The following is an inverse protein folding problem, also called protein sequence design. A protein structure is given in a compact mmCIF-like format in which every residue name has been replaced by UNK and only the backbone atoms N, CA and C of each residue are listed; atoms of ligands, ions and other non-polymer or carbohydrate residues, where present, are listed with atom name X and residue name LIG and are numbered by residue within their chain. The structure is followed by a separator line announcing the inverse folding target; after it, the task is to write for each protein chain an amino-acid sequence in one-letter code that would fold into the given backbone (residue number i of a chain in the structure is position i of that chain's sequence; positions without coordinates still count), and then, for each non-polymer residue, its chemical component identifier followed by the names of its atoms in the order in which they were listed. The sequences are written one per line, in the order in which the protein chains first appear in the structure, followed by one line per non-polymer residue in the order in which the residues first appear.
data_IF_742934635045
#
_entry.id   IF_742934635045
#
_cell.length_a   1.000
_cell.length_b   1.000
_cell.length_c   1.000
_cell.angle_alpha   90.00
_cell.angle_beta   90.00
_cell.angle_gamma   90.00
#
_symmetry.space_group_name_H-M   'P 1'
#
loop_
_entity.id
_entity.type
_entity.pdbx_description
1 polymer ?
#
# COMPACT_ATOMS: atom_id res chain seq x y z
N UNK A 1 -37.09 -1.41 13.49
CA UNK A 1 -36.36 -1.09 12.11
C UNK A 1 -37.13 -1.50 10.98
N UNK A 2 -36.70 -0.90 10.18
CA UNK A 2 -37.56 -1.28 8.67
C UNK A 2 -36.42 -2.73 8.44
N UNK A 3 -37.86 -3.09 8.03
CA UNK A 3 -37.11 -4.66 6.98
C UNK A 3 -35.97 -4.20 6.05
N UNK A 4 -35.33 -4.82 5.29
CA UNK A 4 -33.98 -4.63 4.45
C UNK A 4 -34.67 -5.92 3.48
N UNK A 5 -35.41 -5.25 2.02
CA UNK A 5 -35.25 -6.29 1.59
C UNK A 5 -33.63 -6.52 0.26
N UNK A 6 -33.61 -7.85 0.25
CA UNK A 6 -32.30 -8.05 -0.31
C UNK A 6 -32.26 -9.86 0.00
N UNK A 7 -30.94 -10.13 -0.29
CA UNK A 7 -30.13 -11.28 0.30
C UNK A 7 -28.86 -11.39 0.81
N UNK A 8 -28.87 -11.94 2.21
CA UNK A 8 -27.35 -12.11 2.84
C UNK A 8 -26.06 -12.09 1.85
N UNK A 9 -24.91 -11.35 2.58
CA UNK A 9 -23.70 -11.45 1.90
C UNK A 9 -23.47 -13.11 1.51
N UNK A 10 -23.46 -13.48 2.51
CA UNK A 10 -22.92 -14.99 2.39
C UNK A 10 -24.17 -15.48 1.32
N UNK A 11 -24.86 -15.55 1.20
CA UNK A 11 -25.99 -15.94 0.33
C UNK A 11 -25.18 -15.91 -1.55
N UNK A 12 -25.44 -14.49 -1.20
CA UNK A 12 -24.51 -14.18 -2.51
C UNK A 12 -23.38 -14.37 -3.27
N UNK A 13 -22.51 -14.65 -2.34
CA UNK A 13 -21.22 -14.94 -1.96
C UNK A 13 -21.25 -16.75 -2.64
N UNK A 14 -22.06 -17.40 -1.98
CA UNK A 14 -21.97 -19.06 -2.62
C UNK A 14 -22.99 -19.33 -3.69
N UNK A 15 -23.75 -18.51 -4.41
CA UNK A 15 -23.80 -18.53 -5.75
C UNK A 15 -23.31 -17.91 -6.17
N UNK A 16 -22.71 -16.84 -6.45
CA UNK A 16 -21.59 -16.81 -6.99
C UNK A 16 -20.21 -17.36 -7.28
N UNK A 17 -20.05 -18.17 -6.25
CA UNK A 17 -18.87 -19.16 -6.34
C UNK A 17 -19.28 -20.65 -7.19
N UNK A 18 -20.32 -20.64 -7.10
CA UNK A 18 -21.19 -22.12 -7.56
C UNK A 18 -21.24 -21.73 -9.15
N UNK A 19 -21.50 -20.52 -8.98
CA UNK A 19 -21.60 -20.10 -10.81
C UNK A 19 -20.15 -19.64 -11.51
N UNK A 20 -19.56 -19.51 -10.87
CA UNK A 20 -17.62 -19.47 -10.91
C UNK A 20 -18.12 -17.78 -11.63
N UNK A 21 -18.70 -16.80 -10.74
CA UNK A 21 -19.50 -15.34 -11.67
C UNK A 21 -18.77 -14.46 -10.60
N UNK A 22 -17.12 -14.63 -11.03
CA UNK A 22 -16.25 -13.49 -10.61
C UNK A 22 -16.25 -12.02 -10.55
N UNK A 23 -16.89 -11.71 -11.77
CA UNK A 23 -17.48 -9.83 -11.76
C UNK A 23 -18.28 -9.92 -10.38
N UNK A 24 -19.74 -11.27 -10.29
CA UNK A 24 -20.03 -10.46 -8.71
C UNK A 24 -18.88 -10.18 -7.92
N UNK A 25 -18.09 -11.44 -7.46
CA UNK A 25 -17.66 -10.98 -6.40
C UNK A 25 -16.20 -10.24 -7.00
N UNK A 26 -16.19 -9.30 -7.60
CA UNK A 26 -15.60 -8.17 -7.83
C UNK A 26 -16.10 -7.28 -7.41
N UNK A 27 -17.62 -6.89 -7.59
CA UNK A 27 -18.32 -6.00 -7.42
C UNK A 27 -18.86 -6.01 -5.93
N UNK A 28 -18.48 -6.90 -5.02
CA UNK A 28 -18.56 -7.38 -3.53
C UNK A 28 -17.67 -7.02 -2.96
N UNK A 29 -16.67 -7.18 -3.70
CA UNK A 29 -15.42 -6.03 -3.05
C UNK A 29 -15.01 -4.81 -3.11
N UNK A 30 -15.62 -4.50 -4.04
CA UNK A 30 -16.17 -2.86 -4.27
C UNK A 30 -17.21 -2.41 -3.25
N UNK A 31 -18.52 -2.76 -3.15
CA UNK A 31 -19.46 -2.73 -2.30
C UNK A 31 -18.81 -2.84 -0.97
N UNK A 32 -18.18 -3.78 -0.43
CA UNK A 32 -17.11 -4.05 0.91
C UNK A 32 -16.30 -3.06 1.37
N UNK A 33 -15.54 -2.31 0.10
CA UNK A 33 -14.88 -1.49 0.76
C UNK A 33 -15.32 -0.18 0.74
N UNK A 34 -16.36 0.32 -0.02
CA UNK A 34 -17.11 1.39 0.60
C UNK A 34 -18.03 1.22 1.78
N UNK A 35 -18.37 0.33 2.40
CA UNK A 35 -19.27 0.21 3.43
C UNK A 35 -17.89 -0.06 4.85
N UNK A 36 -17.53 -0.35 4.46
CA UNK A 36 -15.74 -0.10 5.75
C UNK A 36 -15.40 1.01 5.29
N UNK A 37 -15.07 1.51 4.80
CA UNK A 37 -14.88 3.42 4.36
C UNK A 37 -16.13 3.93 5.53
N UNK A 38 -17.11 3.45 5.01
CA UNK A 38 -18.22 4.55 5.95
C UNK A 38 -18.37 4.02 7.32
N UNK A 39 -18.35 2.88 7.85
CA UNK A 39 -17.88 2.91 8.76
C UNK A 39 -17.03 3.57 9.96
N UNK A 40 -15.99 3.51 9.39
CA UNK A 40 -14.80 4.06 9.54
C UNK A 40 -14.60 5.23 9.47
N UNK A 41 -14.90 6.14 8.65
CA UNK A 41 -15.52 7.73 8.79
C UNK A 41 -16.66 8.03 9.85
N UNK A 42 -17.50 7.23 9.74
CA UNK A 42 -18.11 7.56 11.17
C UNK A 42 -17.95 7.37 12.81
N UNK A 43 -17.05 6.78 12.80
CA UNK A 43 -16.17 5.95 13.81
C UNK A 43 -17.25 4.96 14.73
N UNK A 44 -17.48 4.19 13.73
CA UNK A 44 -18.89 2.92 14.13
C UNK A 44 -18.04 1.40 13.79
N UNK A 45 -18.51 0.73 14.65
CA UNK A 45 -18.17 -0.42 14.37
C UNK A 45 -19.19 -1.14 14.58
N UNK A 46 -19.61 -2.76 13.96
CA UNK A 46 -20.92 -3.29 13.87
C UNK A 46 -20.34 -4.01 15.55
N UNK A 47 -19.44 -4.57 15.86
CA UNK A 47 -19.48 -5.36 16.99
C UNK A 47 -19.69 -6.61 16.50
N UNK A 48 -20.18 -7.43 15.90
CA UNK A 48 -20.47 -8.52 15.25
C UNK A 48 -20.54 -8.89 13.79
N UNK A 49 -19.59 -7.71 13.45
CA UNK A 49 -19.37 -7.80 11.36
C UNK A 49 -19.01 -9.32 10.91
N UNK A 50 -20.20 -9.90 10.04
CA UNK A 50 -20.04 -10.82 9.71
C UNK A 50 -21.17 -11.06 8.30
N UNK A 51 -20.69 -11.73 7.45
CA UNK A 51 -21.74 -12.68 6.15
C UNK A 51 -22.97 -12.51 5.99
N UNK A 52 -23.48 -12.75 7.62
CA UNK A 52 -24.54 -13.05 7.36
C UNK A 52 -25.83 -11.99 7.84
N UNK A 53 -24.98 -10.64 8.91
CA UNK A 53 -25.25 -9.75 9.07
C UNK A 53 -25.24 -7.84 7.87
N UNK A 54 -24.94 -9.28 6.90
CA UNK A 54 -24.49 -7.60 5.96
C UNK A 54 -25.55 -8.32 4.57
N UNK A 55 -26.88 -7.66 4.31
CA UNK A 55 -27.58 -7.87 3.26
C UNK A 55 -27.20 -7.04 2.22
N UNK A 56 -27.14 -7.77 0.81
CA UNK A 56 -26.66 -6.92 -0.61
C UNK A 56 -28.34 -6.36 -0.91
N UNK A 57 -28.33 -5.35 -1.13
CA UNK A 57 -29.63 -4.68 -1.67
C UNK A 57 -29.31 -3.44 -3.23
N UNK A 58 -30.34 -3.23 -3.74
CA UNK A 58 -29.69 -2.72 -5.22
C UNK A 58 -29.43 -1.71 -4.78
N UNK A 59 -28.96 -0.81 -3.62
CA UNK A 59 -28.66 0.04 -3.10
C UNK A 59 -27.08 0.35 -2.34
N UNK A 60 -26.58 -1.02 -2.61
CA UNK A 60 -25.19 -1.42 -1.61
C UNK A 60 -25.74 -2.12 -0.40
N UNK A 61 -24.55 -2.69 0.14
CA UNK A 61 -24.69 -3.10 1.60
C UNK A 61 -24.98 -2.20 2.62
N UNK A 62 -26.46 -3.17 3.41
CA UNK A 62 -26.76 -2.77 4.47
C UNK A 62 -26.25 -3.69 5.65
N UNK A 63 -25.86 -3.47 6.72
CA UNK A 63 -25.83 -4.15 7.89
C UNK A 63 -27.17 -4.66 8.79
N UNK A 64 -27.24 -5.33 9.04
CA UNK A 64 -28.47 -5.40 10.31
C UNK A 64 -27.67 -6.35 11.63
N UNK A 65 -28.58 -6.50 12.75
CA UNK A 65 -27.88 -7.10 13.78
C UNK A 65 -27.10 -6.46 14.75
N UNK A 66 -27.18 -5.10 15.41
CA UNK A 66 -26.83 -3.65 15.40
C UNK A 66 -26.55 -4.10 17.35
N UNK A 67 -26.59 -5.29 17.55
CA UNK A 67 -26.68 -5.20 19.27
C UNK A 67 -25.29 -5.12 19.53
N UNK A 68 -24.13 -5.38 19.28
CA UNK A 68 -22.57 -5.55 19.43
C UNK A 68 -22.09 -3.89 18.66
N UNK A 69 -23.04 -2.84 18.68
CA UNK A 69 -22.46 -1.99 17.98
C UNK A 69 -21.68 -0.94 18.81
N UNK A 70 -20.84 -0.25 18.19
CA UNK A 70 -19.99 1.13 18.79
C UNK A 70 -20.16 2.12 18.25
N UNK A 71 -20.85 3.12 18.48
CA UNK A 71 -20.62 4.55 18.42
C UNK A 71 -20.14 5.16 19.12
N UNK A 72 -19.69 6.48 18.84
CA UNK A 72 -18.45 7.73 19.85
C UNK A 72 -19.12 7.58 21.07
N UNK A 73 -20.87 8.33 21.28
CA UNK A 73 -21.29 8.08 22.60
C UNK A 73 -21.17 7.32 23.38
N UNK A 74 -21.11 5.60 22.84
CA UNK A 74 -20.35 4.54 23.89
C UNK A 74 -19.18 4.61 24.79
N UNK A 75 -18.45 5.40 24.24
CA UNK A 75 -17.21 5.40 25.11
C UNK A 75 -17.12 5.07 25.99
N UNK A 76 -15.91 4.45 26.35
CA UNK A 76 -15.67 3.66 27.72
C UNK A 76 -16.82 2.93 28.27
N UNK A 77 -17.75 2.85 27.53
CA UNK A 77 -18.36 1.41 27.91
C UNK A 77 -18.17 0.16 27.35
N UNK A 78 -18.33 -1.25 28.12
CA UNK A 78 -17.65 -2.95 27.82
C UNK A 78 -19.14 -2.99 26.41
N UNK A 79 -18.16 -3.95 25.74
CA UNK A 79 -18.97 -4.94 24.57
C UNK A 79 -20.16 -5.56 25.37
N UNK A 80 -21.66 -5.59 24.61
CA UNK A 80 -22.13 -6.47 24.94
C UNK A 80 -22.02 -8.14 24.50
N UNK A 81 -21.43 -8.25 23.87
CA UNK A 81 -20.98 -9.18 22.71
C UNK A 81 -19.94 -9.38 22.39
N UNK A 82 -19.04 -10.90 21.91
CA UNK A 82 -17.63 -10.78 21.64
C UNK A 82 -17.57 -10.62 20.13
N UNK A 83 -18.95 -11.00 19.19
CA UNK A 83 -19.18 -11.58 18.32
C UNK A 83 -18.60 -12.76 17.85
N UNK A 84 -18.90 -13.12 16.76
CA UNK A 84 -18.77 -14.62 15.80
C UNK A 84 -17.48 -15.23 16.22
N UNK A 85 -16.93 -15.82 16.16
CA UNK A 85 -15.48 -16.73 16.33
C UNK A 85 -14.73 -16.88 15.12
N UNK A 86 -15.56 -16.98 13.91
CA UNK A 86 -15.13 -16.97 12.51
C UNK A 86 -14.19 -16.32 12.33
N UNK A 87 -14.49 -14.36 12.83
CA UNK A 87 -14.50 -13.25 12.31
C UNK A 87 -14.03 -12.61 13.39
N UNK A 88 -13.62 -12.70 14.53
CA UNK A 88 -13.15 -12.45 15.93
C UNK A 88 -11.48 -12.67 15.90
N UNK A 89 -11.00 -11.66 16.59
CA UNK A 89 -9.56 -11.79 16.93
C UNK A 89 -9.38 -12.94 18.07
N UNK A 90 -8.69 -14.51 18.37
CA UNK A 90 -8.87 -14.96 19.68
C UNK A 90 -8.73 -14.26 20.75
N UNK A 91 -7.84 -13.44 21.12
CA UNK A 91 -8.19 -12.97 22.60
C UNK A 91 -9.21 -11.53 22.60
N UNK A 92 -10.03 -11.20 21.64
CA UNK A 92 -10.86 -10.52 22.01
C UNK A 92 -11.76 -10.84 23.20
N UNK A 93 -11.83 -10.02 24.34
CA UNK A 93 -12.74 -9.72 25.33
C UNK A 93 -13.83 -8.81 24.91
N UNK A 94 -14.68 -8.49 26.03
CA UNK A 94 -15.83 -7.22 26.12
C UNK A 94 -15.12 -6.15 26.58
N UNK A 95 -14.17 -6.02 27.30
CA UNK A 95 -13.05 -4.88 27.28
C UNK A 95 -12.75 -3.80 26.58
N UNK A 96 -12.71 -4.90 24.78
CA UNK A 96 -12.45 -4.30 23.71
C UNK A 96 -13.38 -3.70 22.71
N UNK A 97 -13.77 -2.41 23.12
CA UNK A 97 -14.95 -1.54 22.70
C UNK A 97 -14.64 -0.25 22.37
N UNK A 98 -14.77 -0.26 21.08
CA UNK A 98 -14.16 1.38 20.57
C UNK A 98 -14.47 1.35 18.98
N UNK A 99 -13.73 2.02 18.13
CA UNK A 99 -14.18 2.54 17.05
C UNK A 99 -13.21 1.45 16.26
N UNK A 100 -12.88 0.74 16.61
CA UNK A 100 -11.41 -0.22 15.85
C UNK A 100 -11.92 -2.00 15.99
N UNK A 101 -12.92 -1.79 16.94
CA UNK A 101 -13.67 -3.16 17.28
C UNK A 101 -13.76 -3.91 16.08
N UNK A 102 -14.41 -3.79 14.73
CA UNK A 102 -14.37 -4.41 13.52
C UNK A 102 -12.93 -4.72 13.01
N UNK A 103 -11.97 -4.11 13.17
CA UNK A 103 -11.13 -4.60 12.07
C UNK A 103 -10.71 -5.62 11.57
N UNK A 104 -10.74 -6.27 12.65
CA UNK A 104 -10.00 -7.92 12.72
C UNK A 104 -11.43 -8.48 11.79
N UNK A 105 -12.65 -8.27 12.05
CA UNK A 105 -13.49 -8.95 10.81
C UNK A 105 -12.81 -8.19 9.58
N UNK A 106 -13.11 -7.28 9.37
CA UNK A 106 -13.08 -6.16 8.04
C UNK A 106 -12.23 -7.34 6.98
N UNK A 107 -11.04 -7.39 7.88
CA UNK A 107 -9.41 -8.20 7.31
C UNK A 107 -9.81 -9.53 6.67
N UNK A 108 -10.77 -10.04 7.49
CA UNK A 108 -11.02 -12.04 7.55
C UNK A 108 -11.92 -11.92 6.07
N UNK A 109 -13.08 -10.74 6.31
CA UNK A 109 -13.67 -10.86 5.26
C UNK A 109 -13.32 -10.20 3.83
N UNK A 110 -12.13 -9.71 3.76
CA UNK A 110 -11.57 -9.09 2.25
C UNK A 110 -10.87 -10.02 2.10
N UNK A 111 -9.70 -10.69 3.30
CA UNK A 111 -8.64 -11.96 2.69
C UNK A 111 -9.73 -12.60 1.88
N UNK A 112 -10.92 -13.54 2.19
CA UNK A 112 -12.19 -14.20 1.87
C UNK A 112 -12.45 -13.75 0.59
N UNK A 113 -12.67 -12.66 0.19
CA UNK A 113 -13.12 -12.55 -0.96
C UNK A 113 -11.96 -12.22 -1.52
N UNK A 114 -11.08 -11.93 -1.83
CA UNK A 114 -9.78 -11.89 -2.55
C UNK A 114 -9.76 -13.51 -2.93
N UNK A 115 -9.29 -14.27 -1.58
CA UNK A 115 -9.01 -15.05 -2.17
C UNK A 115 -9.75 -16.28 -3.15
N UNK A 116 -11.55 -15.98 -2.86
CA UNK A 116 -12.46 -16.87 -3.68
C UNK A 116 -12.81 -16.30 -5.28
N UNK A 117 -11.98 -14.62 -5.35
CA UNK A 117 -11.62 -14.22 -6.64
C UNK A 117 -10.64 -15.16 -7.91
N UNK A 118 -9.56 -15.72 -6.86
CA UNK A 118 -8.99 -16.04 -7.72
C UNK A 118 -9.31 -17.89 -7.76
N UNK A 119 -9.68 -18.42 -6.92
CA UNK A 119 -10.36 -19.95 -6.89
C UNK A 119 -11.47 -19.64 -5.62
N UNK A 120 -12.82 -19.67 -6.44
CA UNK A 120 -13.88 -20.06 -6.12
C UNK A 120 -14.07 -21.25 -5.44
N UNK A 121 -13.72 -22.05 -5.60
CA UNK A 121 -13.36 -23.30 -4.89
C UNK A 121 -13.50 -23.64 -3.62
N UNK A 122 -12.51 -22.67 -3.19
CA UNK A 122 -11.52 -22.28 -1.48
C UNK A 122 -13.25 -21.90 -0.71
N UNK A 123 -14.14 -21.64 -1.05
CA UNK A 123 -15.48 -21.25 -0.55
C UNK A 123 -16.06 -22.66 -0.35
N UNK A 124 -15.94 -23.37 -1.39
CA UNK A 124 -16.57 -24.88 -1.34
C UNK A 124 -16.09 -25.79 -0.37
N UNK A 125 -15.24 -25.57 -0.39
CA UNK A 125 -14.18 -26.00 0.72
C UNK A 125 -13.72 -26.38 2.15
N UNK A 126 -14.09 -24.51 1.79
CA UNK A 126 -14.13 -24.50 4.15
C UNK A 126 -14.92 -23.89 4.25
N UNK A 127 -16.33 -23.34 3.61
CA UNK A 127 -17.34 -22.85 4.30
C UNK A 127 -18.16 -23.83 5.24
N UNK A 128 -18.12 -23.82 6.41
CA UNK A 128 -19.26 -24.25 7.81
C UNK A 128 -20.74 -23.85 7.30
N UNK A 129 -20.82 -22.63 6.66
CA UNK A 129 -22.17 -22.15 7.29
C UNK A 129 -21.99 -20.95 8.23
N UNK A 130 -21.21 -20.97 8.95
CA UNK A 130 -21.13 -19.93 9.99
C UNK A 130 -19.27 -19.01 9.42
N UNK A 131 -19.10 -19.10 8.30
CA UNK A 131 -17.91 -18.50 8.27
C UNK A 131 -17.83 -18.21 6.65
N UNK A 132 -16.91 -17.65 6.19
CA UNK A 132 -16.27 -17.17 4.56
C UNK A 132 -16.15 -18.51 4.03
N UNK A 133 -14.18 -18.26 4.40
CA UNK A 133 -13.36 -19.50 4.55
C UNK A 133 -12.31 -19.66 5.60
N UNK A 134 -12.60 -18.87 6.61
CA UNK A 134 -11.26 -18.72 8.04
C UNK A 134 -12.54 -19.53 9.00
N UNK A 135 -11.81 -20.65 10.08
CA UNK A 135 -12.60 -20.91 11.03
C UNK A 135 -11.80 -20.37 12.32
N UNK A 136 -12.45 -20.25 13.59
CA UNK A 136 -11.64 -19.68 14.67
C UNK A 136 -10.32 -20.43 14.82
N UNK A 137 -10.20 -21.70 14.32
CA UNK A 137 -9.07 -22.57 15.05
C UNK A 137 -7.87 -22.00 13.40
N UNK A 138 -8.21 -21.53 12.79
CA UNK A 138 -6.86 -21.53 11.69
C UNK A 138 -6.61 -20.10 12.46
N UNK A 139 -7.09 -18.95 13.50
CA UNK A 139 -6.83 -17.94 13.95
C UNK A 139 -5.68 -18.13 15.48
N UNK A 140 -6.28 -19.31 15.48
CA UNK A 140 -5.47 -19.94 17.28
C UNK A 140 -4.43 -20.59 16.71
N UNK A 141 -3.79 -21.20 15.61
CA UNK A 141 -2.62 -21.91 15.34
C UNK A 141 -2.57 -21.50 13.45
N UNK A 142 -2.41 -20.37 13.36
CA UNK A 142 -1.74 -20.10 11.98
C UNK A 142 -0.90 -20.27 10.82
N UNK A 143 -0.16 -20.74 11.82
CA UNK A 143 0.85 -21.29 10.71
C UNK A 143 0.59 -22.93 10.42
N UNK A 144 -0.15 -23.29 11.37
CA UNK A 144 -0.65 -24.93 10.68
C UNK A 144 -1.53 -25.07 10.45
N UNK A 145 -2.75 -23.55 9.83
CA UNK A 145 -4.04 -23.68 8.88
C UNK A 145 -3.47 -24.46 7.77
N UNK A 146 -4.38 -24.97 6.83
CA UNK A 146 -3.90 -25.85 5.86
C UNK A 146 -4.82 -24.67 4.98
N UNK A 147 -5.80 -23.82 5.27
CA UNK A 147 -6.45 -22.62 4.82
C UNK A 147 -4.77 -21.70 4.66
N UNK A 148 -4.47 -21.56 5.06
CA UNK A 148 -3.34 -19.90 5.01
C UNK A 148 -2.45 -20.92 4.51
N UNK A 149 -2.04 -21.93 4.74
CA UNK A 149 -0.95 -22.42 3.78
C UNK A 149 -1.19 -22.43 2.30
N UNK A 150 -2.77 -22.96 1.52
CA UNK A 150 -3.01 -22.90 0.05
C UNK A 150 -3.06 -21.30 -0.38
N UNK A 151 -3.44 -20.45 1.00
CA UNK A 151 -3.47 -18.94 0.46
C UNK A 151 -2.15 -18.42 0.00
N UNK A 152 -1.12 -18.85 1.05
CA UNK A 152 0.16 -18.44 0.56
C UNK A 152 0.50 -18.58 -1.22
N UNK A 153 0.13 -19.90 -1.67
CA UNK A 153 0.35 -20.63 -2.63
C UNK A 153 -0.70 -19.47 -3.57
N UNK A 154 -1.12 -18.62 -3.42
CA UNK A 154 -1.59 -17.57 -4.18
C UNK A 154 -1.07 -16.96 -4.80
N UNK A 155 -0.13 -16.51 -5.56
CA UNK A 155 0.80 -15.44 -6.59
C UNK A 155 -0.33 -14.11 -6.43
N UNK A 156 -1.10 -13.65 -5.61
CA UNK A 156 -1.57 -12.46 -5.89
C UNK A 156 -0.96 -11.56 -4.64
N UNK A 157 -0.17 -10.42 -4.74
CA UNK A 157 0.54 -9.76 -3.53
C UNK A 157 -0.37 -8.86 -3.01
N UNK A 158 -1.50 -8.65 -3.47
CA UNK A 158 -2.65 -7.94 -2.32
C UNK A 158 -3.01 -8.83 -1.25
N UNK A 159 -3.37 -10.03 -1.74
CA UNK A 159 -4.01 -10.79 -0.97
C UNK A 159 -2.57 -11.40 0.16
N UNK A 160 -1.69 -11.32 -0.77
CA UNK A 160 -0.09 -11.94 0.65
C UNK A 160 0.11 -10.53 1.55
N UNK A 161 -0.15 -9.46 1.43
CA UNK A 161 0.24 -8.30 2.18
C UNK A 161 -0.93 -8.51 3.07
N UNK A 162 -2.19 -8.62 2.68
CA UNK A 162 -3.45 -9.01 3.98
C UNK A 162 -3.18 -10.14 4.47
N UNK A 163 -2.30 -11.02 3.93
CA UNK A 163 -1.98 -12.55 4.84
C UNK A 163 -1.08 -12.12 5.85
N UNK A 164 -0.27 -11.39 5.52
CA UNK A 164 1.11 -11.06 6.58
C UNK A 164 0.90 -9.99 7.54
N UNK A 165 -0.37 -9.16 6.98
CA UNK A 165 -1.08 -8.15 8.38
C UNK A 165 -1.99 -8.91 9.35
N UNK A 166 -2.34 -10.47 8.38
CA UNK A 166 -3.44 -10.83 9.42
C UNK A 166 -2.49 -11.87 10.48
N UNK A 167 -1.57 -12.27 9.92
CA UNK A 167 -0.17 -13.08 10.84
C UNK A 167 0.20 -11.91 11.97
N UNK A 168 0.22 -10.79 11.45
CA UNK A 168 0.74 -9.35 12.76
C UNK A 168 -0.23 -9.09 13.39
N UNK A 169 -1.77 -8.78 12.93
CA UNK A 169 -2.83 -8.76 13.74
C UNK A 169 -2.89 -9.67 15.00
N UNK A 170 -2.79 -11.37 14.66
CA UNK A 170 -2.69 -12.41 15.52
C UNK A 170 -1.78 -12.34 16.34
N UNK A 171 -0.53 -11.67 16.25
CA UNK A 171 0.79 -11.47 17.09
C UNK A 171 0.50 -10.20 17.78
N UNK A 172 0.16 -9.43 17.07
CA UNK A 172 -0.36 -8.11 18.17
C UNK A 172 -1.65 -7.20 18.45
N UNK A 173 -1.97 -7.57 19.48
CA UNK A 173 -3.59 -6.80 20.07
C UNK A 173 -3.63 -5.30 20.22
N UNK A 174 -4.22 -5.15 19.50
CA UNK A 174 -4.74 -3.98 19.67
C UNK A 174 -4.74 -2.32 18.76
N UNK A 175 -2.86 -2.50 18.49
CA UNK A 175 -3.01 -1.13 18.05
C UNK A 175 -2.43 -1.14 16.18
N UNK A 176 -2.71 -2.03 15.11
CA UNK A 176 -2.04 -1.82 13.73
C UNK A 176 -3.35 -1.74 12.62
N UNK A 177 -4.01 -2.95 12.93
CA UNK A 177 -5.57 -2.79 11.74
C UNK A 177 -6.25 -1.27 11.89
N UNK A 178 -6.05 -0.68 12.51
CA UNK A 178 -6.39 1.04 12.24
C UNK A 178 -5.71 1.63 11.16
N UNK A 179 -4.59 1.01 10.82
CA UNK A 179 -3.65 2.03 10.24
C UNK A 179 -3.87 1.19 8.71
N UNK A 180 -4.33 0.22 8.45
CA UNK A 180 -4.86 -0.44 7.74
C UNK A 180 -6.08 0.04 6.71
N UNK A 181 -7.07 0.02 7.26
CA UNK A 181 -8.69 0.27 7.18
C UNK A 181 -8.45 1.75 6.53
N UNK A 182 -7.44 2.47 7.38
CA UNK A 182 -7.00 4.08 7.05
C UNK A 182 -6.31 4.12 5.49
N UNK A 183 -6.06 3.18 4.97
CA UNK A 183 -5.07 2.90 3.70
C UNK A 183 -6.03 2.62 2.55
N UNK A 184 -7.59 2.15 2.26
CA UNK A 184 -7.76 0.93 1.43
C UNK A 184 -8.07 1.27 -0.17
N UNK A 185 -8.21 3.35 0.14
CA UNK A 185 -8.93 3.17 -0.97
C UNK A 185 -8.33 3.22 -2.75
N UNK A 186 -8.74 2.47 -3.09
CA UNK A 186 -8.38 2.87 -5.21
C UNK A 186 -8.79 3.79 -5.55
N UNK A 187 -9.52 4.52 -4.98
CA UNK A 187 -9.97 6.11 -5.40
C UNK A 187 -9.45 6.83 -4.50
N UNK A 188 -8.39 7.09 -4.02
CA UNK A 188 -7.75 8.21 -2.97
C UNK A 188 -7.56 9.36 -4.15
N UNK A 189 -8.82 10.04 -4.20
CA UNK A 189 -8.58 11.42 -4.90
C UNK A 189 -7.34 12.38 -4.19
N UNK A 190 -6.70 12.42 -4.73
CA UNK A 190 -5.48 13.39 -4.17
C UNK A 190 -6.22 14.74 -4.30
N UNK A 191 -6.37 15.11 -2.66
CA UNK A 191 -6.97 16.61 -3.24
C UNK A 191 -5.75 17.44 -2.01
N UNK A 192 -6.42 18.93 -1.56
CA UNK A 192 -6.13 19.55 -0.52
C UNK A 192 -5.54 19.08 0.29
N UNK A 193 -6.70 18.07 0.64
CA UNK A 193 -6.78 17.73 2.67
C UNK A 193 -6.32 16.03 2.41
N UNK A 194 -5.56 15.74 1.42
CA UNK A 194 -5.47 14.08 0.97
C UNK A 194 -4.23 14.13 0.06
N UNK A 195 -3.13 15.12 0.26
CA UNK A 195 -2.11 15.20 -0.74
C UNK A 195 -1.41 14.01 -0.82
N UNK A 196 -1.01 13.46 -2.16
CA UNK A 196 0.30 12.58 -2.06
C UNK A 196 1.71 12.98 -1.43
N UNK A 197 2.45 11.95 -1.19
CA UNK A 197 3.90 12.33 -0.47
C UNK A 197 5.08 11.21 -1.10
N UNK A 198 5.53 11.98 -1.80
CA UNK A 198 6.93 11.29 -2.42
C UNK A 198 8.14 11.67 -1.88
N UNK A 199 8.88 11.01 -1.66
CA UNK A 199 10.51 10.98 -1.35
C UNK A 199 11.35 10.18 -2.29
N UNK A 200 12.08 11.30 -3.03
CA UNK A 200 13.55 10.81 -3.90
C UNK A 200 14.23 10.24 -2.95
N UNK A 201 14.90 9.25 -2.63
CA UNK A 201 16.57 8.91 -2.26
C UNK A 201 17.51 8.77 -3.57
N UNK A 202 18.27 9.48 -3.00
CA UNK A 202 19.55 9.52 -4.29
C UNK A 202 21.05 8.90 -3.96
N UNK A 203 21.64 8.35 -4.05
CA UNK A 203 22.72 8.01 -3.98
C UNK A 203 23.67 9.11 -5.02
N UNK A 204 24.54 9.96 -3.74
CA UNK A 204 26.15 10.92 -4.40
C UNK A 204 27.09 10.13 -4.01
N UNK A 205 27.50 8.40 -4.51
CA UNK A 205 28.99 8.21 -4.37
C UNK A 205 29.38 8.60 -5.60
N UNK A 206 30.37 8.26 -5.93
CA UNK A 206 31.64 8.84 -7.03
C UNK A 206 31.22 8.44 -8.00
N UNK A 207 30.80 6.99 -8.33
CA UNK A 207 30.20 6.31 -9.28
C UNK A 207 29.04 6.67 -10.19
N UNK A 208 27.76 7.71 -9.40
CA UNK A 208 27.25 8.49 -9.87
C UNK A 208 27.17 9.69 -10.09
N UNK A 209 28.79 10.03 -9.84
CA UNK A 209 29.09 11.42 -10.44
C UNK A 209 30.27 12.14 -11.01
N UNK A 210 30.29 10.40 -12.01
CA UNK A 210 31.32 9.98 -13.36
C UNK A 210 30.52 10.31 -14.62
N UNK A 211 31.24 11.41 -15.45
CA UNK A 211 30.52 10.76 -17.08
C UNK A 211 31.26 10.02 -17.17
N UNK A 212 30.82 8.58 -17.90
CA UNK A 212 31.63 7.56 -18.70
C UNK A 212 31.83 7.44 -20.07
N UNK A 213 31.32 8.79 -20.62
CA UNK A 213 31.39 9.11 -22.23
C UNK A 213 29.98 8.91 -22.13
N UNK A 214 29.27 9.28 -21.76
CA UNK A 214 27.63 9.46 -22.14
C UNK A 214 27.23 11.36 -22.27
N UNK A 215 28.95 12.01 -21.95
CA UNK A 215 28.31 13.64 -22.22
C UNK A 215 27.84 14.11 -20.66
N UNK A 216 27.43 13.49 -19.93
CA UNK A 216 26.70 13.67 -18.66
C UNK A 216 27.10 12.41 -17.94
N UNK A 217 27.27 12.86 -16.37
CA UNK A 217 27.16 11.91 -15.11
C UNK A 217 25.55 11.19 -14.73
N UNK A 218 25.84 10.20 -14.36
CA UNK A 218 24.10 9.81 -14.18
C UNK A 218 23.67 10.45 -13.36
N UNK A 219 23.85 11.21 -11.94
CA UNK A 219 23.45 11.83 -11.05
C UNK A 219 22.67 13.07 -11.88
N UNK A 220 23.88 13.84 -12.41
CA UNK A 220 23.09 14.69 -13.42
C UNK A 220 22.08 14.61 -14.41
N UNK A 221 21.88 13.48 -14.96
CA UNK A 221 20.88 13.29 -15.43
C UNK A 221 19.51 12.54 -14.73
N UNK A 222 19.59 12.45 -13.86
CA UNK A 222 18.76 11.67 -13.30
C UNK A 222 18.30 13.47 -11.90
N UNK A 223 18.84 13.89 -11.98
CA UNK A 223 18.52 15.67 -11.33
C UNK A 223 17.85 16.15 -12.12
N UNK A 224 18.62 16.34 -13.48
CA UNK A 224 17.48 16.98 -14.47
C UNK A 224 16.22 16.15 -15.10
N UNK A 225 15.81 14.83 -15.01
CA UNK A 225 14.62 14.33 -15.11
C UNK A 225 13.82 14.83 -14.29
N UNK A 226 13.98 14.36 -12.84
CA UNK A 226 13.80 15.19 -11.39
C UNK A 226 13.07 16.53 -11.23
N UNK A 227 14.21 17.38 -11.75
CA UNK A 227 13.88 18.98 -11.90
C UNK A 227 12.70 19.05 -12.85
N UNK A 228 12.55 18.10 -14.11
CA UNK A 228 11.83 18.69 -14.95
C UNK A 228 10.06 18.09 -14.47
N UNK A 229 10.16 16.90 -13.52
CA UNK A 229 8.89 16.43 -13.33
C UNK A 229 8.13 17.04 -11.86
N UNK A 230 9.26 17.65 -10.80
CA UNK A 230 8.84 18.34 -9.99
C UNK A 230 8.31 20.18 -11.13
N UNK A 231 8.58 20.40 -11.86
CA UNK A 231 8.25 21.66 -12.88
C UNK A 231 7.28 21.76 -13.33
N UNK A 232 7.10 20.36 -13.84
CA UNK A 232 5.63 20.26 -14.91
C UNK A 232 4.70 20.18 -13.47
N UNK A 233 4.69 18.98 -12.57
CA UNK A 233 3.50 19.43 -11.28
C UNK A 233 3.81 20.43 -10.55
N UNK A 234 4.20 21.80 -10.23
CA UNK A 234 4.60 22.79 -10.14
C UNK A 234 2.92 23.67 -11.28
N UNK A 235 3.52 23.34 -12.56
CA UNK A 235 2.41 24.01 -13.54
C UNK A 235 1.42 23.44 -13.11
N UNK A 236 0.76 21.81 -13.08
CA UNK A 236 -0.33 21.16 -13.41
C UNK A 236 -0.93 21.79 -11.81
N UNK A 237 -0.79 21.97 -10.75
CA UNK A 237 -1.28 22.74 -9.49
C UNK A 237 -1.26 24.16 -9.24
N UNK A 238 -0.80 25.14 -10.25
CA UNK A 238 -0.78 26.30 -9.84
C UNK A 238 -2.18 26.66 -10.07
N UNK A 239 -2.43 27.27 -8.79
CA UNK A 239 -3.93 28.42 -9.18
C UNK A 239 -3.70 29.67 -9.03
N UNK A 240 -4.21 30.75 -8.91
CA UNK A 240 -3.74 32.19 -8.86
C UNK A 240 -2.47 32.55 -8.06
N UNK A 241 -1.62 32.31 -9.24
CA UNK A 241 -0.38 32.20 -8.40
C UNK A 241 0.58 31.62 -6.77
N UNK A 242 -0.62 30.79 -6.72
CA UNK A 242 -0.03 29.65 -5.71
C UNK A 242 -0.28 28.45 -6.11
N UNK A 243 1.04 27.35 -5.82
CA UNK A 243 1.18 26.02 -5.79
C UNK A 243 0.01 25.43 -4.50
N UNK A 244 -1.14 24.60 -5.29
CA UNK A 244 -1.97 23.98 -3.97
C UNK A 244 -1.52 23.12 -3.62
N UNK A 245 -1.49 22.81 -1.99
CA UNK A 245 -0.18 21.57 -1.28
C UNK A 245 -1.61 20.54 -1.63
N UNK A 246 -1.42 19.89 -3.25
CA UNK A 246 -1.58 18.69 -3.73
C UNK A 246 -0.62 17.12 -3.53
N UNK A 247 0.19 17.54 -3.07
CA UNK A 247 1.78 17.11 -3.22
C UNK A 247 2.95 17.46 -2.15
N UNK A 248 3.56 16.66 -1.39
CA UNK A 248 4.48 16.81 -0.95
C UNK A 248 5.80 15.78 -1.47
N UNK A 249 6.82 16.61 -1.55
CA UNK A 249 8.29 16.06 -2.09
C UNK A 249 9.00 16.58 -1.27
N UNK A 250 9.92 15.80 -1.03
CA UNK A 250 11.39 15.42 -0.43
C UNK A 250 12.18 14.74 -1.31
N UNK A 251 13.30 15.68 -1.41
CA UNK A 251 14.69 15.21 -1.97
C UNK A 251 15.92 14.68 -0.79
N UNK A 252 16.12 13.51 -1.07
CA UNK A 252 17.46 13.21 -0.11
C UNK A 252 18.09 12.30 -0.80
N UNK A 253 19.49 13.06 0.07
CA UNK A 253 21.07 12.67 -0.77
C UNK A 253 21.62 11.82 0.37
N UNK A 254 22.16 10.59 -0.22
CA UNK A 254 23.22 10.15 0.85
C UNK A 254 24.43 9.87 0.48
N UNK A 255 25.42 10.01 1.15
CA UNK A 255 27.02 9.09 0.62
C UNK A 255 27.76 7.80 1.51
N UNK A 256 28.39 7.45 0.88
CA UNK A 256 28.53 5.98 1.33
C UNK A 256 29.63 5.96 2.59
N UNK A 257 30.05 6.81 3.42
CA UNK A 257 31.51 6.56 4.12
C UNK A 257 31.07 7.04 5.61
N UNK A 258 30.24 5.82 6.50
CA UNK A 258 29.67 5.86 8.21
C UNK A 258 30.39 6.84 9.21
N UNK A 259 29.45 6.71 9.96
CA UNK A 259 29.70 8.25 11.33
C UNK A 259 28.63 9.48 11.50
N UNK A 260 27.81 9.21 12.82
CA UNK A 260 27.04 9.88 13.12
C UNK A 260 27.23 11.51 13.07
N UNK A 261 26.09 12.40 12.66
CA UNK A 261 25.41 13.61 13.29
C UNK A 261 24.15 14.12 12.55
N UNK A 262 23.43 14.76 13.69
CA UNK A 262 21.92 14.77 12.91
C UNK A 262 22.03 16.34 12.22
N UNK A 263 21.13 16.62 11.33
CA UNK A 263 20.53 17.30 10.92
C UNK A 263 18.85 17.36 10.61
N UNK A 264 18.11 18.74 10.27
CA UNK A 264 16.78 18.48 11.30
C UNK A 264 15.90 19.10 9.38
N UNK A 265 14.75 18.77 9.47
CA UNK A 265 13.89 18.54 7.96
C UNK A 265 13.68 20.02 7.96
N UNK A 266 13.29 19.84 6.11
CA UNK A 266 13.12 21.36 6.06
C UNK A 266 11.22 21.30 5.51
N UNK A 267 10.49 22.00 5.44
CA UNK A 267 9.09 22.49 5.12
C UNK A 267 9.64 22.72 3.25
N UNK A 268 8.43 22.50 2.64
CA UNK A 268 8.24 22.95 0.61
C UNK A 268 8.65 24.72 1.20
N UNK A 269 9.56 24.66 -0.22
CA UNK A 269 9.37 25.91 -0.62
C UNK A 269 8.94 25.99 -2.38
N UNK A 270 8.41 27.13 -2.60
CA UNK A 270 7.86 27.57 -3.84
C UNK A 270 8.71 28.27 -4.99
N UNK A 271 10.07 27.98 -4.82
CA UNK A 271 11.25 27.89 -5.95
C UNK A 271 11.96 26.92 -5.97
N UNK A 272 11.91 25.49 -7.13
CA UNK A 272 12.57 24.72 -7.76
C UNK A 272 14.33 24.52 -7.40
N UNK A 273 14.74 25.79 -7.35
CA UNK A 273 15.99 26.23 -7.38
C UNK A 273 16.38 26.11 -6.02
N UNK A 274 15.23 26.25 -5.42
CA UNK A 274 15.58 26.31 -3.50
C UNK A 274 15.27 25.13 -3.29
N UNK A 275 14.79 24.47 -3.84
CA UNK A 275 14.57 22.70 -3.21
C UNK A 275 15.76 21.62 -3.27
N UNK A 276 16.77 22.19 -4.55
CA UNK A 276 17.68 21.64 -4.75
C UNK A 276 18.53 21.81 -3.56
N UNK A 277 18.76 22.98 -3.34
CA UNK A 277 19.94 23.62 -2.47
C UNK A 277 19.33 23.44 -0.98
N UNK A 278 18.02 23.36 -0.71
CA UNK A 278 17.16 22.63 0.51
C UNK A 278 17.34 21.08 0.95
N UNK A 279 17.66 20.40 -0.07
CA UNK A 279 17.64 18.90 -0.01
C UNK A 279 18.52 18.13 0.90
N UNK A 280 17.85 17.43 2.00
CA UNK A 280 18.49 16.81 2.92
C UNK A 280 19.87 15.80 2.74
N UNK A 281 20.75 16.38 2.83
CA UNK A 281 22.05 15.51 2.47
C UNK A 281 22.89 14.55 3.94
N UNK A 282 22.50 13.65 3.70
CA UNK A 282 23.03 12.87 4.59
C UNK A 282 24.37 12.02 4.58
N UNK A 283 25.13 12.16 5.10
CA UNK A 283 26.69 11.55 5.00
C UNK A 283 26.38 9.71 4.72
N UNK A 284 25.06 8.70 5.22
CA UNK A 284 24.67 8.05 5.34
C UNK A 284 23.66 7.41 4.76
N UNK A 285 23.29 6.34 4.18
CA UNK A 285 21.97 5.62 3.81
C UNK A 285 21.29 5.51 4.79
N UNK A 286 21.72 4.84 6.15
CA UNK A 286 20.65 4.53 7.37
C UNK A 286 20.25 5.91 7.81
N UNK A 287 21.01 6.71 8.01
CA UNK A 287 20.02 8.10 8.11
C UNK A 287 19.82 8.63 7.22
N UNK A 288 19.79 8.46 6.03
CA UNK A 288 18.71 8.77 4.95
C UNK A 288 17.23 7.93 5.59
N UNK A 289 17.21 6.48 5.46
CA UNK A 289 16.14 5.53 6.55
C UNK A 289 15.65 6.22 7.24
N UNK A 290 16.26 6.64 8.17
CA UNK A 290 16.02 7.15 9.57
C UNK A 290 14.97 8.64 9.67
N UNK A 291 15.51 9.11 8.41
CA UNK A 291 14.60 10.31 8.40
C UNK A 291 13.41 10.11 7.10
N UNK A 292 13.82 9.40 6.49
CA UNK A 292 12.21 8.92 5.57
C UNK A 292 11.65 7.80 6.37
N UNK A 293 12.08 7.30 7.36
CA UNK A 293 10.66 7.04 8.94
C UNK A 293 10.27 7.74 9.03
N UNK A 294 10.56 8.44 9.67
CA UNK A 294 9.92 9.28 10.41
C UNK A 294 9.33 10.50 9.85
N UNK A 295 9.03 10.97 8.21
CA UNK A 295 8.53 11.50 7.34
C UNK A 295 7.74 10.65 7.40
N UNK A 296 7.58 9.59 6.91
CA UNK A 296 6.50 8.23 6.50
C UNK A 296 5.31 7.94 7.87
N UNK A 297 5.95 8.04 9.13
CA UNK A 297 5.36 7.85 9.98
C UNK A 297 4.52 9.05 10.45
N UNK A 298 5.07 10.32 10.31
CA UNK A 298 4.29 11.59 10.50
C UNK A 298 3.21 11.64 9.92
N UNK A 299 3.77 11.26 8.07
CA UNK A 299 2.61 11.51 6.98
C UNK A 299 1.38 10.81 7.32
N UNK A 300 1.88 9.57 7.74
CA UNK A 300 0.86 8.36 7.65
C UNK A 300 -0.07 8.81 8.82
N UNK A 301 0.25 9.31 9.85
CA UNK A 301 -0.69 9.49 10.95
C UNK A 301 -1.70 10.98 10.80
N UNK A 302 -0.72 11.96 9.73
CA UNK A 302 -1.59 13.37 9.82
C UNK A 302 -2.88 12.62 8.61
N UNK A 303 -2.36 12.18 7.51
CA UNK A 303 -2.46 12.15 6.25
C UNK A 303 -3.20 10.53 5.82
N UNK A 304 -4.48 10.29 7.10
CA UNK A 304 -4.51 8.64 6.95
C UNK A 304 -5.24 8.28 5.90
N UNK A 305 -6.01 9.00 4.89
CA UNK A 305 -6.56 8.83 3.65
C UNK A 305 -5.68 9.49 2.67
N UNK A 306 -4.62 10.07 2.52
CA UNK A 306 -4.06 10.17 1.51
C UNK A 306 -3.04 9.23 0.34
N UNK A 307 -3.34 9.22 -0.64
CA UNK A 307 -2.48 7.96 -1.80
C UNK A 307 -0.59 7.70 -0.82
N UNK A 308 -0.33 6.21 -1.10
CA UNK A 308 0.23 5.36 0.00
C UNK A 308 1.53 6.12 -0.44
N UNK A 309 2.32 6.69 0.87
CA UNK A 309 3.40 7.84 0.45
C UNK A 309 4.94 6.98 -0.28
N UNK A 310 5.26 7.06 -0.97
CA UNK A 310 5.63 6.46 -2.33
C UNK A 310 6.98 6.91 -2.28
N UNK A 311 8.38 6.04 -1.99
CA UNK A 311 9.91 6.26 -1.95
C UNK A 311 10.20 6.02 -3.38
N UNK A 312 10.92 6.58 -4.08
CA UNK A 312 11.61 6.53 -5.09
C UNK A 312 13.57 6.11 -4.51
N UNK A 313 13.52 5.04 -4.51
CA UNK A 313 15.49 4.88 -3.98
C UNK A 313 16.28 4.75 -5.21
N UNK A 314 17.36 5.53 -5.74
CA UNK A 314 18.16 5.76 -6.41
C UNK A 314 19.14 5.47 -6.54
N UNK A 315 20.13 4.05 -7.10
CA UNK A 315 21.24 4.33 -6.43
C UNK A 315 22.36 3.23 -7.46
N UNK A 316 23.51 3.63 -7.48
CA UNK A 316 24.80 2.99 -8.35
C UNK A 316 24.60 1.84 -7.61
N UNK A 317 25.15 0.82 -8.01
CA UNK A 317 25.31 -0.49 -7.81
C UNK A 317 24.87 -0.82 -6.48
N UNK A 318 24.21 -2.29 -7.19
CA UNK A 318 23.82 -3.09 -5.91
C UNK A 318 24.53 -3.33 -4.23
N UNK A 319 23.74 -2.84 -3.35
CA UNK A 319 24.22 -3.28 -2.00
C UNK A 319 23.18 -3.87 -1.41
N UNK A 320 23.04 -5.35 -1.30
CA UNK A 320 21.94 -6.00 -0.77
C UNK A 320 21.75 -5.76 0.84
N UNK A 321 22.90 -4.58 1.41
CA UNK A 321 22.68 -4.79 2.80
C UNK A 321 21.88 -3.28 2.86
N UNK A 322 21.83 -2.04 1.88
CA UNK A 322 21.23 -1.07 1.60
C UNK A 322 19.41 -1.69 1.67
N UNK A 323 19.12 -2.14 0.62
CA UNK A 323 18.16 -2.60 0.02
C UNK A 323 17.16 -3.14 1.29
N UNK A 324 17.96 -4.17 1.53
CA UNK A 324 17.28 -5.03 3.12
C UNK A 324 17.21 -3.92 4.26
N UNK A 325 18.01 -2.95 4.37
CA UNK A 325 17.77 -1.87 5.14
C UNK A 325 16.91 -0.97 5.37
N UNK A 326 16.97 -0.85 4.19
CA UNK A 326 15.85 0.56 3.59
C UNK A 326 14.41 -0.58 3.78
N UNK A 327 14.16 -1.66 3.28
CA UNK A 327 13.04 -2.42 3.40
C UNK A 327 12.72 -3.12 4.61
N UNK A 328 13.23 -3.26 5.51
CA UNK A 328 13.59 -3.76 7.09
C UNK A 328 13.01 -2.61 8.02
N UNK A 329 13.78 -0.79 7.61
CA UNK A 329 13.66 -0.14 8.87
C UNK A 329 12.01 0.15 8.42
N UNK A 330 11.62 0.16 7.22
CA UNK A 330 10.32 0.79 6.84
C UNK A 330 9.32 0.06 6.90
N UNK A 331 9.22 -1.46 6.84
CA UNK A 331 8.54 -2.84 6.78
C UNK A 331 8.70 -3.23 8.14
N UNK A 332 9.53 -3.41 9.12
CA UNK A 332 9.29 -3.93 10.19
C UNK A 332 8.39 -3.21 10.70
N UNK A 333 8.48 -1.70 10.74
CA UNK A 333 6.98 -0.50 11.53
C UNK A 333 5.77 -0.34 11.01
N UNK A 334 6.11 -0.58 9.46
CA UNK A 334 4.22 -0.62 8.89
C UNK A 334 4.28 -1.41 7.87
N UNK A 335 3.03 -1.98 7.39
CA UNK A 335 3.16 -3.28 6.29
C UNK A 335 3.45 -2.65 5.26
N UNK A 336 4.02 -3.61 3.64
CA UNK A 336 3.74 -2.89 2.69
C UNK A 336 2.91 -2.18 1.94
N UNK A 337 1.65 -2.59 2.78
CA UNK A 337 0.61 -1.23 2.23
C UNK A 337 0.35 -0.07 2.65
N UNK A 338 1.45 0.33 3.54
CA UNK A 338 1.84 2.33 4.15
C UNK A 338 2.30 2.58 2.86
N UNK A 339 3.59 2.12 2.05
CA UNK A 339 3.76 3.06 1.48
C UNK A 339 4.20 2.21 0.08
N UNK A 340 4.98 2.65 -0.81
CA UNK A 340 5.41 2.33 -2.38
C UNK A 340 7.02 2.28 -2.39
N UNK A 341 7.91 1.20 -2.45
CA UNK A 341 9.26 1.71 -2.46
C UNK A 341 9.47 0.95 -3.90
N UNK A 342 9.90 1.95 -4.92
CA UNK A 342 10.16 1.98 -6.13
C UNK A 342 11.71 2.00 -5.98
N UNK A 343 12.53 0.80 -6.51
CA UNK A 343 13.78 0.92 -6.89
C UNK A 343 14.32 1.52 -8.02
N UNK A 344 15.79 1.57 -8.52
CA UNK A 344 16.20 1.73 -9.41
C UNK A 344 17.62 2.31 -9.51
N UNK A 345 17.92 0.95 -9.75
CA UNK A 345 19.71 0.39 -9.99
C UNK A 345 20.47 0.85 -11.22
N UNK A 346 21.67 1.70 -11.02
CA UNK A 346 22.58 1.62 -12.36
C UNK A 346 23.44 0.78 -11.92
N UNK A 347 23.60 -0.49 -13.23
CA UNK A 347 24.96 -1.38 -12.78
C UNK A 347 25.64 -1.32 -13.97
N UNK A 348 26.76 -0.66 -14.37
CA UNK A 348 27.30 -1.11 -15.60
C UNK A 348 27.82 -2.06 -15.94
N UNK A 349 28.13 -2.78 -14.76
CA UNK A 349 29.37 -4.10 -14.80
C UNK A 349 28.22 -5.21 -15.56
N UNK A 350 26.59 -5.12 -15.54
CA UNK A 350 25.76 -6.35 -15.55
C UNK A 350 25.13 -5.65 -17.03
N UNK A 351 24.58 -5.61 -18.21
CA UNK A 351 24.40 -5.39 -19.43
C UNK A 351 23.03 -5.44 -18.99
N UNK A 352 22.60 -6.04 -18.48
CA UNK A 352 21.03 -7.24 -18.05
C UNK A 352 20.52 -6.04 -18.07
N UNK A 353 18.81 -5.72 -18.61
CA UNK A 353 18.40 -4.80 -18.44
C UNK A 353 16.84 -5.13 -17.99
N UNK A 354 16.45 -4.94 -16.74
CA UNK A 354 15.38 -5.28 -16.51
C UNK A 354 13.99 -3.63 -15.81
N UNK A 355 12.82 -4.08 -16.29
CA UNK A 355 12.14 -2.56 -16.10
C UNK A 355 10.72 -3.47 -15.80
N UNK A 356 10.27 -2.98 -14.68
CA UNK A 356 8.88 -3.78 -14.69
C UNK A 356 8.73 -4.41 -14.01
N UNK A 357 9.52 -5.94 -13.75
CA UNK A 357 9.14 -7.16 -14.00
C UNK A 357 8.49 -7.40 -12.59
N UNK A 358 7.31 -8.68 -13.15
CA UNK A 358 6.71 -9.85 -12.62
C UNK A 358 7.01 -10.76 -12.10
N UNK A 359 8.76 -11.11 -12.51
CA UNK A 359 9.29 -11.98 -11.90
C UNK A 359 10.75 -12.09 -12.42
N UNK A 360 11.91 -12.26 -11.31
CA UNK A 360 13.14 -11.97 -11.40
C UNK A 360 13.52 -13.55 -11.48
N UNK A 361 13.45 -14.89 -11.95
CA UNK A 361 13.85 -16.05 -11.63
C UNK A 361 14.95 -16.38 -12.09
N UNK A 362 15.36 -15.24 -13.69
CA UNK A 362 16.38 -15.70 -14.51
C UNK A 362 17.38 -14.69 -13.77
N UNK A 363 17.34 -13.83 -12.71
CA UNK A 363 17.99 -13.03 -11.96
C UNK A 363 18.27 -13.02 -10.74
N UNK A 364 18.51 -14.10 -10.36
CA UNK A 364 19.12 -14.35 -8.88
C UNK A 364 19.67 -13.41 -8.20
N UNK A 365 20.10 -12.75 -8.47
CA UNK A 365 21.26 -11.69 -8.38
C UNK A 365 20.17 -10.22 -7.77
N UNK A 366 19.98 -10.84 -8.37
CA UNK A 366 18.39 -9.18 -8.02
C UNK A 366 17.36 -9.67 -7.45
N UNK A 367 16.95 -10.89 -6.64
CA UNK A 367 16.13 -11.56 -5.78
C UNK A 367 15.76 -10.79 -4.77
N UNK A 368 16.82 -10.30 -3.78
CA UNK A 368 16.64 -9.46 -2.49
C UNK A 368 15.41 -8.07 -3.16
N UNK A 369 15.90 -7.41 -4.06
CA UNK A 369 15.86 -5.93 -4.62
C UNK A 369 14.21 -6.14 -4.99
N UNK A 370 14.22 -7.27 -5.86
CA UNK A 370 12.76 -7.97 -6.45
C UNK A 370 11.89 -7.90 -5.13
N UNK A 371 12.12 -8.62 -4.19
CA UNK A 371 10.93 -8.73 -2.79
C UNK A 371 11.34 -7.52 -2.28
N UNK A 372 12.03 -6.41 -1.87
CA UNK A 372 12.19 -5.34 -1.21
C UNK A 372 11.25 -3.99 -1.99
N UNK A 373 10.77 -4.37 -3.49
CA UNK A 373 10.11 -3.39 -4.28
C UNK A 373 8.70 -3.59 -4.38
N UNK A 374 7.78 -2.13 -4.09
CA UNK A 374 6.84 -2.74 -3.87
C UNK A 374 6.14 -2.56 -5.52
N UNK A 375 4.40 -3.45 -5.59
CA UNK A 375 4.29 -3.56 -6.51
C UNK A 375 3.87 -2.09 -7.14
N UNK A 376 3.97 -1.79 -8.31
CA UNK A 376 3.38 -0.73 -9.18
C UNK A 376 1.68 -0.11 -8.99
N UNK A 377 1.45 0.59 -8.16
CA UNK A 377 0.10 0.84 -8.25
C UNK A 377 -0.43 0.82 -9.44
N UNK A 378 -2.06 0.46 -9.83
CA UNK A 378 -3.08 0.14 -10.48
C UNK A 378 -2.62 2.22 -11.80
N UNK A 379 -2.60 2.65 -10.62
CA UNK A 379 -2.71 4.56 -11.50
C UNK A 379 -1.36 4.60 -12.13
N UNK A 380 -0.26 4.28 -11.75
CA UNK A 380 1.22 3.90 -12.26
C UNK A 380 0.94 3.06 -13.70
N UNK A 381 0.83 1.96 -13.22
CA UNK A 381 0.21 1.18 -14.68
C UNK A 381 -0.36 1.64 -16.03
N UNK A 382 -1.97 2.18 -15.27
CA UNK A 382 -2.59 2.93 -16.58
C UNK A 382 -1.73 3.58 -16.66
N UNK A 383 -1.27 4.86 -16.41
CA UNK A 383 -0.46 6.24 -16.82
C UNK A 383 0.27 5.60 -17.85
N UNK A 384 1.45 4.60 -17.37
CA UNK A 384 2.45 4.04 -18.16
C UNK A 384 1.70 3.52 -19.54
N UNK A 385 0.07 2.92 -19.29
CA UNK A 385 -0.72 2.15 -20.82
C UNK A 385 -0.79 3.32 -21.58
N UNK A 386 -1.56 4.25 -20.86
CA UNK A 386 -2.18 5.43 -21.70
C UNK A 386 -1.46 6.67 -22.02
N UNK A 387 -0.04 6.69 -21.53
CA UNK A 387 0.79 7.98 -21.98
C UNK A 387 2.21 7.44 -23.01
N UNK A 388 2.39 6.21 -22.60
CA UNK A 388 3.68 5.30 -23.50
C UNK A 388 3.70 4.06 -23.77
N UNK A 389 2.27 3.37 -24.03
CA UNK A 389 1.98 2.56 -24.44
C UNK A 389 2.70 1.06 -23.91
N UNK A 390 3.07 1.16 -22.81
CA UNK A 390 3.55 0.14 -21.77
C UNK A 390 2.51 -0.63 -21.18
N UNK A 391 2.10 -2.11 -21.12
CA UNK A 391 1.44 -2.93 -20.79
C UNK A 391 2.26 -2.96 -19.13
N UNK A 392 1.75 -2.91 -18.55
CA UNK A 392 2.03 -3.76 -16.53
C UNK A 392 1.27 -4.80 -16.44
N UNK A 393 1.53 -5.71 -16.68
CA UNK A 393 1.11 -7.08 -15.53
C UNK A 393 0.88 -6.79 -14.31
N UNK A 394 -0.22 -6.89 -13.38
CA UNK A 394 -0.89 -6.74 -12.43
C UNK A 394 0.36 -6.91 -10.89
N UNK A 395 1.50 -7.68 -11.49
CA UNK A 395 2.15 -8.11 -10.40
C UNK A 395 3.40 -7.44 -10.79
N UNK A 396 3.89 -6.42 -11.92
CA UNK A 396 5.03 -6.03 -11.87
C UNK A 396 5.34 -5.02 -10.48
N UNK A 397 6.62 -5.37 -10.57
CA UNK A 397 7.27 -4.78 -9.23
C UNK A 397 7.80 -3.12 -9.84
N UNK A 398 7.65 -1.91 -8.99
CA UNK A 398 8.45 -0.75 -9.54
C UNK A 398 10.07 -0.86 -9.14
N UNK A 399 10.66 -1.82 -10.26
CA UNK A 399 12.21 -2.18 -10.01
C UNK A 399 12.80 -1.69 -11.66
N UNK A 400 13.96 -0.92 -11.77
CA UNK A 400 14.52 -1.00 -12.95
C UNK A 400 15.76 -0.90 -12.74
N UNK A 401 16.38 -1.84 -13.04
CA UNK A 401 18.30 -2.36 -13.09
C UNK A 401 18.48 -1.70 -14.76
N UNK A 402 19.68 -1.09 -14.64
CA UNK A 402 19.86 -0.69 -15.79
C UNK A 402 18.84 -0.32 -17.44
N UNK A 403 18.05 0.50 -16.97
CA UNK A 403 16.63 0.97 -17.91
C UNK A 403 17.77 2.33 -18.38
N UNK A 404 17.23 2.54 -19.91
CA UNK A 404 18.03 3.81 -20.41
C UNK A 404 17.18 5.41 -19.67
N UNK A 405 17.22 6.40 -19.84
CA UNK A 405 16.98 7.44 -19.61
C UNK A 405 15.99 7.29 -19.97
N UNK A 406 15.23 7.51 -20.94
CA UNK A 406 14.11 7.24 -21.39
C UNK A 406 12.86 6.60 -20.68
N UNK A 407 13.45 5.58 -20.05
CA UNK A 407 12.66 4.84 -19.16
C UNK A 407 13.13 4.59 -17.67
N UNK A 408 13.43 5.47 -17.44
CA UNK A 408 13.39 6.03 -15.97
C UNK A 408 13.21 7.68 -16.22
N UNK A 409 12.93 8.35 -17.05
CA UNK A 409 12.00 9.39 -17.31
C UNK A 409 10.40 8.62 -17.29
N UNK A 410 9.77 8.11 -18.19
CA UNK A 410 8.71 7.42 -18.34
C UNK A 410 8.11 6.52 -16.92
N UNK A 411 9.39 5.84 -16.03
CA UNK A 411 9.04 5.41 -14.63
C UNK A 411 8.57 6.71 -13.56
N UNK A 412 9.85 7.46 -13.48
CA UNK A 412 9.44 8.89 -12.42
C UNK A 412 8.34 9.45 -12.95
N UNK A 413 8.16 9.82 -14.29
CA UNK A 413 7.04 10.72 -14.82
C UNK A 413 5.84 9.62 -14.32
N UNK A 414 5.45 8.58 -14.28
CA UNK A 414 4.42 7.38 -14.03
C UNK A 414 4.28 7.73 -12.59
N UNK A 415 5.45 7.55 -11.33
CA UNK A 415 5.03 7.43 -10.08
C UNK A 415 4.56 8.90 -9.65
N UNK A 416 5.14 10.22 -9.98
CA UNK A 416 4.85 11.47 -9.94
C UNK A 416 3.27 11.73 -10.39
N UNK A 417 3.11 11.85 -11.56
CA UNK A 417 1.98 11.90 -12.25
C UNK A 417 0.36 10.95 -12.41
N UNK A 418 0.99 9.59 -12.61
CA UNK A 418 0.00 8.48 -12.35
C UNK A 418 -1.18 8.48 -10.92
N UNK A 419 -0.92 8.66 -9.97
CA UNK A 419 -1.75 9.08 -8.99
C UNK A 419 -2.74 9.70 -8.93
N UNK A 420 -2.62 11.12 -10.16
CA UNK A 420 -3.40 12.61 -10.55
C UNK A 420 -4.12 11.92 -11.47
N UNK A 421 -3.35 10.82 -12.57
CA UNK A 421 -4.01 10.34 -13.31
C UNK A 421 -5.60 9.54 -12.70
N UNK A 422 -6.65 10.33 -12.68
CA UNK A 422 -7.99 9.36 -12.97
C UNK A 422 -9.33 10.45 -13.14
N UNK A 423 -9.56 10.24 -14.10
CA UNK A 423 -10.81 10.74 -14.58
C UNK A 423 -10.53 11.97 -15.73
N UNK A 424 -10.38 11.50 -16.99
CA UNK A 424 -11.08 12.79 -18.13
C UNK A 424 -12.42 11.59 -19.01
#
# INVERSE_FOLDING_TARGET
MDWVDGHTFGAVISNACKSQNISILKKLITEWDKLCDTLHQYRIAHGDLKHDNIIVTTQGLKLIDYDGMYVPSLKGCKANETGSSAYQHPERDVSYFDETLDYFSILVIRISLLAICHSPQLFTKYNTGENLIFSKHDFEDINQSQLMQELEDIKDSYLQSYLHELKHALKNTHTRLSQLMLNRHYLREITVNNPACFIVLIDRSIDMQIDRGAGKAPLQIIEEIIRELIIDLQHLFRKDNRIRPYYYISLIYYNSNYSNERQKPINISQDISEIIKQADQYQFFNQAINAIDKIFNQWAITNKRSFPPTVLNISYKYSSVDTNLLSQSILNELSPLFYNICNFYLEYSNNHKIVFPDSIENHPEHQSTYENSSILPDCTCKFLQDNYQISCHNDCKGLLINATFLQIYKFVHSIFKGPFHQGK
#
